data_IF_691952032638
#
_entry.id   IF_691952032638
#
_cell.length_a   1.000
_cell.length_b   1.000
_cell.length_c   1.000
_cell.angle_alpha   90.00
_cell.angle_beta   90.00
_cell.angle_gamma   90.00
#
_symmetry.space_group_name_H-M   'P 1'
#
loop_
_entity.id
_entity.type
_entity.pdbx_description
1 polymer ?
#
# COMPACT_ATOMS: atom_id res chain seq x y z
N UNK A 1 4.39 9.55 -15.44
CA UNK A 1 3.78 10.63 -14.73
C UNK A 1 4.76 10.62 -13.54
N UNK A 2 5.30 11.56 -12.64
CA UNK A 2 5.84 12.35 -11.88
C UNK A 2 5.12 11.89 -10.95
N UNK A 3 5.27 11.43 -9.74
CA UNK A 3 4.53 11.38 -8.35
C UNK A 3 3.06 11.23 -8.16
N UNK A 4 2.59 10.48 -9.26
CA UNK A 4 1.43 10.26 -9.83
C UNK A 4 0.34 10.20 -8.74
N UNK A 5 0.44 9.20 -7.17
CA UNK A 5 -0.26 9.08 -5.94
C UNK A 5 -0.21 10.63 -5.44
N UNK A 6 0.70 11.17 -5.13
CA UNK A 6 0.91 11.95 -4.63
C UNK A 6 -0.01 13.51 -5.44
N UNK A 7 0.10 13.01 -6.29
CA UNK A 7 -0.59 14.14 -7.45
C UNK A 7 -2.43 14.16 -7.03
N UNK A 8 -3.08 12.54 -7.06
CA UNK A 8 -4.07 12.19 -7.12
C UNK A 8 -4.55 12.70 -5.36
N UNK A 9 -4.28 12.22 -4.67
CA UNK A 9 -4.44 12.41 -3.28
C UNK A 9 -4.51 14.39 -2.65
N UNK A 10 -4.01 14.77 -4.00
CA UNK A 10 -3.42 16.50 -3.33
C UNK A 10 -2.70 16.76 -2.68
N UNK A 11 -1.51 15.66 -2.01
CA UNK A 11 -0.27 16.24 -1.51
C UNK A 11 0.80 16.61 -1.81
N UNK A 12 2.04 16.90 -1.20
CA UNK A 12 3.25 17.45 -1.35
C UNK A 12 3.76 17.11 0.11
N UNK A 13 5.33 17.11 0.18
CA UNK A 13 6.47 16.65 1.18
C UNK A 13 6.54 17.01 2.55
N UNK A 14 5.52 18.41 2.53
CA UNK A 14 5.02 19.06 3.84
C UNK A 14 3.50 18.50 4.38
N UNK A 15 2.66 18.12 3.52
CA UNK A 15 1.20 17.75 3.88
C UNK A 15 1.03 16.02 4.13
N UNK A 16 1.56 15.13 3.39
CA UNK A 16 1.55 13.90 3.02
C UNK A 16 1.25 13.56 4.29
N UNK A 17 1.73 13.31 5.07
CA UNK A 17 1.77 12.51 6.75
C UNK A 17 0.50 13.50 7.29
N UNK A 18 -0.10 14.50 7.27
CA UNK A 18 -1.15 14.78 8.01
C UNK A 18 -2.22 14.82 7.45
N UNK A 19 -2.15 14.60 5.97
CA UNK A 19 -3.52 14.19 5.06
C UNK A 19 -3.77 12.82 5.34
N UNK A 20 -2.85 11.88 5.15
CA UNK A 20 -2.95 10.40 5.35
C UNK A 20 -3.31 9.79 6.55
N UNK A 21 -2.85 11.09 7.66
CA UNK A 21 -3.14 10.21 9.28
C UNK A 21 -5.13 10.65 9.44
N UNK A 22 -6.03 10.98 8.56
CA UNK A 22 -6.78 11.51 8.74
C UNK A 22 -7.97 10.11 8.12
N UNK A 23 -7.17 9.71 7.52
CA UNK A 23 -8.04 8.16 6.74
C UNK A 23 -7.65 7.11 7.92
N UNK A 24 -8.95 6.92 8.89
CA UNK A 24 -9.78 5.71 9.22
C UNK A 24 -8.64 4.44 9.25
N UNK A 25 -8.37 3.95 8.27
CA UNK A 25 -7.90 2.42 7.69
C UNK A 25 -7.53 2.36 6.36
N UNK A 26 -5.95 2.94 6.07
CA UNK A 26 -4.88 2.17 4.55
C UNK A 26 -4.37 0.97 4.52
N UNK A 27 -5.33 0.36 3.67
CA UNK A 27 -5.06 -0.99 3.54
C UNK A 27 -3.89 -1.10 2.47
N UNK A 28 -3.36 -2.50 2.15
CA UNK A 28 -2.29 -3.21 1.11
C UNK A 28 -3.33 -3.50 0.39
N UNK A 29 -3.08 -3.50 -0.60
CA UNK A 29 -3.57 -4.27 -2.08
C UNK A 29 -2.77 -5.65 -2.21
N UNK A 30 -1.30 -5.39 -1.83
CA UNK A 30 -0.46 -7.12 -2.10
C UNK A 30 -0.90 -8.01 -0.66
N UNK A 31 -1.26 -7.60 0.20
CA UNK A 31 -1.99 -8.20 1.28
C UNK A 31 -3.50 -7.61 1.67
N UNK A 32 -3.99 -8.05 0.21
CA UNK A 32 -5.74 -7.85 0.07
C UNK A 32 -6.96 -8.25 1.31
N UNK A 33 -6.47 -9.85 2.27
CA UNK A 33 -7.27 -10.54 3.01
C UNK A 33 -6.45 -10.11 4.23
N UNK A 34 -5.36 -9.72 4.03
CA UNK A 34 -4.83 -9.53 5.62
C UNK A 34 -5.27 -7.90 5.53
N UNK A 35 -5.55 -7.47 5.11
CA UNK A 35 -5.68 -5.45 5.52
C UNK A 35 -7.83 -5.30 5.33
N UNK A 36 -8.24 -6.74 4.92
CA UNK A 36 -9.36 -6.77 5.42
C UNK A 36 -9.53 -7.72 6.40
N UNK A 37 -9.14 -8.59 6.75
CA UNK A 37 -8.78 -9.24 8.39
C UNK A 37 -8.46 -8.15 9.39
N UNK A 38 -7.79 -7.31 9.01
CA UNK A 38 -6.65 -6.29 10.11
C UNK A 38 -8.29 -5.41 10.45
N UNK A 39 -8.63 -4.92 9.45
CA UNK A 39 -9.89 -3.86 9.62
C UNK A 39 -11.10 -4.56 10.07
N UNK A 40 -11.28 -5.59 10.06
CA UNK A 40 -12.34 -6.76 10.72
C UNK A 40 -11.86 -6.29 12.17
N UNK A 41 -10.77 -6.88 12.58
CA UNK A 41 -10.43 -6.70 14.27
C UNK A 41 -10.25 -5.60 14.72
N UNK A 42 -10.00 -4.31 14.02
CA UNK A 42 -9.99 -2.75 14.59
C UNK A 42 -11.51 -2.70 14.58
N UNK A 43 -12.34 -3.21 13.86
CA UNK A 43 -14.26 -2.53 13.90
C UNK A 43 -14.59 -3.80 15.03
N UNK A 44 -13.79 -4.25 15.69
CA UNK A 44 -14.68 -5.95 16.60
C UNK A 44 -15.65 -6.56 15.44
N UNK A 45 -15.38 -6.84 14.34
CA UNK A 45 -16.40 -7.73 13.56
C UNK A 45 -15.46 -9.27 12.75
N UNK A 46 -16.34 -9.76 12.48
CA UNK A 46 -15.87 -11.21 11.91
C UNK A 46 -15.10 -10.96 10.84
N UNK A 47 -14.52 -11.62 10.69
CA UNK A 47 -13.36 -11.95 9.79
C UNK A 47 -14.04 -12.29 8.09
N UNK A 48 -14.02 -11.90 7.37
CA UNK A 48 -14.42 -12.62 5.82
C UNK A 48 -13.30 -12.60 5.08
N UNK A 49 -13.80 -14.46 4.31
CA UNK A 49 -12.68 -15.07 2.97
C UNK A 49 -13.13 -14.21 1.85
N UNK A 50 -11.93 -13.62 1.36
CA UNK A 50 -12.35 -12.87 0.20
C UNK A 50 -12.20 -13.64 -1.42
N UNK A 51 -13.11 -13.40 -1.79
CA UNK A 51 -13.01 -14.62 -3.20
C UNK A 51 -12.25 -14.37 -4.38
N UNK A 52 -11.15 -13.62 -4.39
CA UNK A 52 -10.24 -12.70 -5.33
C UNK A 52 -8.98 -12.30 -4.66
N UNK A 53 -8.12 -13.69 -4.99
CA UNK A 53 -6.81 -13.32 -5.35
C UNK A 53 -6.46 -12.24 -6.14
N UNK A 54 -6.07 -11.28 -5.60
CA UNK A 54 -5.09 -10.04 -6.88
C UNK A 54 -4.47 -10.59 -7.98
N UNK A 55 -5.02 -11.52 -9.35
CA UNK A 55 -4.68 -11.69 -9.97
C UNK A 55 -4.40 -10.33 -10.71
N UNK A 56 -3.43 -9.35 -11.37
CA UNK A 56 -3.42 -7.94 -12.23
C UNK A 56 -2.96 -9.28 -13.53
N UNK A 57 -3.84 -8.39 -14.48
CA UNK A 57 -3.96 -8.93 -15.60
C UNK A 57 -2.02 -9.05 -16.51
N UNK A 58 -1.71 -8.30 -15.75
CA UNK A 58 0.27 -7.93 -15.92
C UNK A 58 1.02 -9.04 -15.51
N UNK A 59 1.24 -10.39 -16.21
CA UNK A 59 2.47 -11.47 -15.77
C UNK A 59 3.39 -10.77 -14.82
N UNK A 60 3.37 -10.38 -13.59
CA UNK A 60 4.28 -10.04 -12.91
C UNK A 60 5.92 -9.96 -13.50
N UNK A 61 6.00 -11.24 -13.94
CA UNK A 61 7.23 -11.64 -13.94
C UNK A 61 7.93 -11.35 -15.69
N UNK A 62 6.97 -11.14 -16.48
CA UNK A 62 7.39 -10.66 -18.06
C UNK A 62 8.27 -9.08 -17.62
N UNK A 63 7.61 -8.51 -16.65
CA UNK A 63 8.06 -7.00 -17.73
C UNK A 63 8.85 -6.41 -16.62
N UNK A 64 9.08 -6.90 -15.21
CA UNK A 64 9.93 -6.51 -14.27
C UNK A 64 11.47 -6.80 -15.38
N UNK A 65 11.67 -7.89 -15.31
CA UNK A 65 12.93 -8.30 -15.80
C UNK A 65 13.51 -7.53 -17.44
N UNK A 66 12.47 -6.75 -17.89
CA UNK A 66 12.97 -5.94 -19.33
C UNK A 66 13.22 -4.77 -18.80
N UNK A 67 13.17 -4.33 -17.27
CA UNK A 67 13.74 -2.86 -17.17
C UNK A 67 14.94 -2.72 -16.67
N UNK A 68 15.92 -1.63 -17.17
CA UNK A 68 17.74 -2.00 -16.71
C UNK A 68 17.77 -1.36 -15.77
N UNK A 69 18.65 -1.44 -14.63
CA UNK A 69 18.89 -0.68 -13.44
C UNK A 69 18.85 0.92 -13.55
N UNK A 70 19.02 1.50 -14.84
CA UNK A 70 19.14 2.71 -14.92
C UNK A 70 17.69 3.31 -15.24
N UNK A 71 16.46 2.72 -16.08
CA UNK A 71 15.23 2.73 -15.92
C UNK A 71 14.80 2.62 -14.90
N UNK A 72 14.68 1.81 -13.72
CA UNK A 72 14.37 1.91 -12.10
C UNK A 72 14.50 2.81 -11.28
N UNK A 73 16.26 3.22 -11.71
CA UNK A 73 16.88 4.41 -10.58
C UNK A 73 16.01 5.69 -10.98
N UNK A 74 15.86 6.29 -12.46
CA UNK A 74 15.50 7.37 -13.07
C UNK A 74 13.99 6.91 -12.75
N UNK A 75 13.10 6.04 -12.79
CA UNK A 75 11.74 5.90 -12.21
C UNK A 75 11.51 6.31 -10.29
N UNK A 76 12.42 5.93 -9.76
CA UNK A 76 12.58 6.14 -8.54
C UNK A 76 12.78 7.18 -8.16
N UNK A 77 13.75 7.90 -9.23
CA UNK A 77 13.95 9.57 -8.45
C UNK A 77 12.94 10.26 -9.07
N UNK A 78 12.40 10.24 -9.78
CA UNK A 78 11.16 10.92 -10.29
C UNK A 78 9.36 10.87 -9.53
N UNK A 79 9.93 9.97 -8.88
CA UNK A 79 8.71 9.05 -8.15
C UNK A 79 8.89 9.00 -6.49
N UNK A 80 10.23 9.92 -6.00
CA UNK A 80 10.36 10.09 -4.68
C UNK A 80 8.86 10.64 -3.49
N UNK A 81 8.17 10.72 -3.64
CA UNK A 81 7.27 11.29 -3.00
C UNK A 81 6.46 10.53 -2.78
N UNK A 82 5.99 9.91 -4.57
CA UNK A 82 5.51 8.29 -3.81
C UNK A 82 5.56 7.05 -3.44
N UNK A 83 7.16 7.02 -3.04
CA UNK A 83 7.87 6.40 -3.13
C UNK A 83 7.53 6.39 -1.07
N UNK A 84 8.03 7.63 -0.77
CA UNK A 84 8.04 7.60 1.08
C UNK A 84 6.86 8.01 1.15
N UNK A 85 5.77 8.37 0.45
CA UNK A 85 3.86 7.88 0.79
C UNK A 85 3.62 6.58 0.77
N UNK A 86 4.29 5.76 -0.07
CA UNK A 86 4.29 4.31 0.14
C UNK A 86 5.23 3.39 1.44
N UNK A 87 6.31 3.62 1.82
CA UNK A 87 6.51 3.32 2.69
C UNK A 87 6.12 4.05 4.17
N UNK A 88 5.62 5.20 4.01
CA UNK A 88 4.90 5.41 5.43
C UNK A 88 3.69 4.86 5.58
N UNK A 89 2.36 4.43 4.95
CA UNK A 89 1.88 3.70 4.50
C UNK A 89 1.70 2.39 5.35
N UNK A 90 2.65 1.48 4.30
CA UNK A 90 3.55 0.08 4.76
C UNK A 90 4.08 0.38 6.51
N UNK A 91 4.58 1.09 6.69
CA UNK A 91 5.07 1.10 8.34
C UNK A 91 4.01 1.16 9.21
N UNK A 92 3.12 2.27 9.13
CA UNK A 92 1.75 2.52 9.40
C UNK A 92 0.65 0.92 9.38
N UNK A 93 0.69 0.44 8.33
CA UNK A 93 0.30 -0.76 8.49
C UNK A 93 0.75 -1.46 9.24
N UNK A 94 1.83 -2.18 9.46
CA UNK A 94 2.44 -3.01 9.81
C UNK A 94 2.64 -2.85 11.49
N UNK A 95 2.34 -1.44 11.66
CA UNK A 95 2.25 -1.38 13.05
C UNK A 95 0.51 -1.82 13.60
N UNK A 96 -0.37 -1.31 12.44
CA UNK A 96 -1.70 -2.05 13.05
C UNK A 96 -1.49 -3.98 13.45
N UNK A 97 -0.66 -4.18 11.84
CA UNK A 97 -0.77 -6.20 12.19
C UNK A 97 -0.68 -6.21 13.17
N UNK A 98 1.00 -5.83 13.87
CA UNK A 98 1.23 -5.98 15.01
C UNK A 98 0.44 -5.51 16.53
N UNK A 99 -0.64 -4.68 16.02
CA UNK A 99 -1.78 -4.19 17.38
C UNK A 99 -3.18 -4.93 17.33
N UNK A 100 -3.35 -5.51 16.07
CA UNK A 100 -4.61 -6.46 16.01
C UNK A 100 -3.96 -7.53 15.57
N UNK A 101 -3.55 -8.69 16.06
CA UNK A 101 -2.96 -9.96 14.99
C UNK A 101 -4.16 -10.64 14.99
N UNK A 102 -4.31 -11.17 13.42
CA UNK A 102 -5.52 -11.82 12.94
C UNK A 102 -4.98 -13.20 13.32
N UNK A 103 -5.66 -13.95 14.31
CA UNK A 103 -6.03 -15.56 14.12
C UNK A 103 -7.03 -15.91 13.22
N UNK A 104 -6.76 -16.97 12.32
CA UNK A 104 -7.85 -17.84 11.71
C UNK A 104 -7.99 -18.70 12.32
N UNK A 105 -9.34 -19.12 12.79
CA UNK A 105 -9.95 -20.16 13.36
C UNK A 105 -10.62 -21.13 12.44
#
# INVERSE_FOLDING_TARGET
MENYYARIIGVDEDNYRKKLNKYFFIGNADELQTSFDVLAAILGKATIELPVINITGRQRETQAEFLSPQQISRFKQANKLDYEIFNYIRDRFDLLKSRYPVTRH
#
